data_IF_477386618018
#
_entry.id   IF_477386618018
#
_cell.length_a   1.000
_cell.length_b   1.000
_cell.length_c   1.000
_cell.angle_alpha   90.00
_cell.angle_beta   90.00
_cell.angle_gamma   90.00
#
_symmetry.space_group_name_H-M   'P 1'
#
loop_
_entity.id
_entity.type
_entity.pdbx_description
1 polymer ?
#
# COMPACT_ATOMS: atom_id res chain seq x y z
N UNK A 1 33.39 -9.27 -4.57
CA UNK A 1 32.17 -9.76 -5.81
C UNK A 1 31.36 -8.63 -5.64
N UNK A 2 31.31 -7.95 -7.00
CA UNK A 2 29.93 -7.36 -7.47
C UNK A 2 28.86 -8.22 -7.73
N UNK A 3 27.49 -8.07 -6.75
CA UNK A 3 26.00 -8.94 -7.26
C UNK A 3 25.88 -8.13 -9.04
N UNK A 4 25.14 -9.51 -9.91
CA UNK A 4 24.70 -8.48 -10.88
C UNK A 4 23.30 -8.26 -10.37
N UNK A 5 22.84 -6.72 -10.81
CA UNK A 5 21.72 -6.71 -10.61
C UNK A 5 20.76 -7.21 -11.75
N UNK A 6 19.77 -7.93 -11.86
CA UNK A 6 19.22 -7.62 -13.33
C UNK A 6 17.42 -6.62 -13.27
N UNK A 7 17.81 -6.49 -14.24
CA UNK A 7 16.25 -5.49 -14.68
C UNK A 7 15.46 -6.06 -16.06
N UNK A 8 14.08 -6.27 -15.83
CA UNK A 8 13.37 -6.78 -16.66
C UNK A 8 11.77 -6.11 -16.61
N UNK A 9 11.75 -5.64 -17.85
CA UNK A 9 10.38 -4.82 -18.31
C UNK A 9 8.98 -5.84 -18.72
N UNK A 10 7.93 -5.97 -17.88
CA UNK A 10 7.07 -6.41 -18.53
C UNK A 10 6.06 -5.64 -18.89
N UNK A 11 5.15 -6.12 -20.26
CA UNK A 11 4.00 -5.33 -20.17
C UNK A 11 2.59 -5.96 -19.97
N UNK A 12 1.72 -4.79 -19.41
CA UNK A 12 0.36 -5.55 -19.20
C UNK A 12 -0.67 -5.84 -20.00
N UNK A 13 -0.14 -5.12 -21.22
CA UNK A 13 -1.43 -4.91 -22.19
C UNK A 13 -0.90 -5.86 -23.53
N UNK A 14 -0.20 -6.54 -23.41
CA UNK A 14 0.45 -7.51 -24.34
C UNK A 14 -0.16 -8.80 -24.30
N UNK A 15 -1.23 -9.54 -24.94
CA UNK A 15 -2.04 -10.63 -24.95
C UNK A 15 -0.93 -11.76 -24.59
N UNK A 16 -1.06 -12.86 -23.57
CA UNK A 16 -0.45 -14.37 -23.39
C UNK A 16 -0.39 -14.93 -24.61
N UNK A 17 0.29 -15.74 -25.30
CA UNK A 17 0.38 -17.02 -25.87
C UNK A 17 -0.88 -18.16 -25.23
N UNK A 18 -1.93 -18.29 -26.55
CA UNK A 18 -2.98 -19.49 -26.23
C UNK A 18 -2.11 -20.34 -25.46
N UNK A 19 -2.72 -21.16 -24.06
CA UNK A 19 -1.82 -22.29 -23.83
C UNK A 19 -1.87 -23.58 -24.75
N UNK A 20 -0.77 -24.11 -24.97
CA UNK A 20 -1.03 -25.24 -25.29
C UNK A 20 -1.34 -26.63 -24.94
N UNK A 21 -2.00 -27.09 -25.60
CA UNK A 21 -2.75 -28.89 -24.73
C UNK A 21 -1.91 -29.70 -23.54
N UNK A 22 -0.40 -29.17 -24.06
CA UNK A 22 0.44 -29.80 -23.41
C UNK A 22 1.06 -29.06 -21.62
N UNK A 23 0.94 -27.77 -21.83
CA UNK A 23 0.72 -26.80 -21.18
C UNK A 23 0.09 -27.39 -19.64
N UNK A 24 1.27 -27.75 -18.49
CA UNK A 24 0.72 -27.98 -17.43
C UNK A 24 -0.15 -26.96 -16.46
N UNK A 25 -1.40 -26.93 -16.28
CA UNK A 25 -2.42 -26.11 -15.85
C UNK A 25 -2.29 -25.45 -14.41
N UNK A 26 -1.31 -26.47 -13.54
CA UNK A 26 -0.19 -25.47 -12.56
C UNK A 26 0.41 -24.56 -13.05
N UNK A 27 0.69 -24.16 -13.32
CA UNK A 27 1.67 -23.65 -13.98
C UNK A 27 1.23 -22.22 -13.92
N UNK A 28 1.68 -21.06 -13.27
CA UNK A 28 1.24 -19.90 -12.97
C UNK A 28 1.31 -19.04 -13.85
N UNK A 29 0.68 -17.80 -14.17
CA UNK A 29 0.77 -17.14 -15.03
C UNK A 29 1.89 -16.35 -14.65
N UNK A 30 2.97 -15.73 -15.65
CA UNK A 30 3.91 -15.01 -16.17
C UNK A 30 4.37 -14.11 -15.25
N UNK A 31 3.36 -13.20 -15.29
CA UNK A 31 3.45 -11.98 -14.38
C UNK A 31 3.21 -12.36 -12.99
N UNK A 32 2.67 -13.03 -12.59
CA UNK A 32 2.62 -13.55 -10.93
C UNK A 32 4.09 -14.63 -10.53
N UNK A 33 4.71 -14.92 -11.24
CA UNK A 33 5.58 -15.66 -11.09
C UNK A 33 7.14 -14.22 -10.91
N UNK A 34 6.79 -13.49 -12.13
CA UNK A 34 8.05 -12.08 -12.25
C UNK A 34 7.32 -11.68 -10.89
N UNK A 35 6.15 -11.33 -10.47
CA UNK A 35 6.37 -10.48 -9.18
C UNK A 35 6.31 -11.65 -7.66
N UNK A 36 6.62 -12.56 -8.09
CA UNK A 36 6.73 -13.57 -6.90
C UNK A 36 8.39 -13.79 -6.66
N UNK A 37 9.39 -13.69 -7.73
CA UNK A 37 10.85 -13.68 -7.79
C UNK A 37 11.46 -12.18 -7.56
N UNK A 38 10.70 -11.00 -7.78
CA UNK A 38 11.12 -9.72 -8.16
C UNK A 38 11.46 -9.35 -6.04
N UNK A 39 12.62 -8.47 -6.31
CA UNK A 39 13.20 -8.35 -5.14
C UNK A 39 12.33 -6.73 -4.75
N UNK A 40 12.26 -5.48 -6.35
CA UNK A 40 12.15 -4.66 -6.35
C UNK A 40 10.97 -4.29 -7.22
N UNK A 41 9.60 -3.79 -7.46
CA UNK A 41 8.81 -3.94 -8.46
C UNK A 41 8.63 -2.52 -8.71
N UNK A 42 8.62 -2.11 -10.04
CA UNK A 42 8.19 -0.54 -10.43
C UNK A 42 6.90 -0.82 -11.32
N UNK A 43 5.71 -0.03 -10.45
CA UNK A 43 4.16 -0.19 -11.49
C UNK A 43 4.34 1.09 -11.91
N UNK A 44 4.23 1.43 -13.43
CA UNK A 44 4.22 2.77 -13.77
C UNK A 44 3.10 3.39 -13.80
N UNK A 45 2.53 4.34 -13.90
CA UNK A 45 0.82 5.24 -14.01
C UNK A 45 1.29 6.38 -14.61
N UNK A 46 0.63 6.95 -15.31
CA UNK A 46 0.48 7.94 -16.17
C UNK A 46 -0.10 9.34 -15.03
N UNK A 47 0.84 10.25 -14.88
CA UNK A 47 0.08 11.29 -13.95
C UNK A 47 -1.18 11.54 -14.33
N UNK A 48 -1.41 12.43 -15.22
CA UNK A 48 -2.88 12.68 -15.85
C UNK A 48 -3.82 11.97 -15.63
N UNK A 49 -3.55 10.36 -15.58
CA UNK A 49 -4.99 9.64 -15.23
C UNK A 49 -4.88 9.20 -13.57
N UNK A 50 -3.61 9.51 -12.44
CA UNK A 50 -4.24 9.56 -11.28
C UNK A 50 -4.43 10.90 -10.92
N UNK A 51 -4.26 11.84 -11.40
CA UNK A 51 -4.78 13.13 -10.93
C UNK A 51 -6.58 12.98 -11.73
N UNK A 52 -6.80 12.42 -12.71
CA UNK A 52 -8.03 12.34 -12.77
C UNK A 52 -9.03 11.31 -12.32
N UNK A 53 -8.23 10.52 -11.61
CA UNK A 53 -9.02 9.61 -9.96
C UNK A 53 -8.81 10.58 -8.92
N UNK A 54 -8.17 10.55 -8.44
CA UNK A 54 -8.79 11.81 -7.56
C UNK A 54 -8.92 12.52 -7.56
N UNK A 55 -9.30 13.67 -8.59
CA UNK A 55 -10.19 14.97 -8.35
C UNK A 55 -11.60 14.23 -8.92
N UNK A 56 -12.11 13.18 -9.29
CA UNK A 56 -13.19 12.20 -9.61
C UNK A 56 -13.66 11.56 -7.52
N UNK A 57 -12.59 11.31 -7.35
CA UNK A 57 -12.92 10.74 -5.62
C UNK A 57 -12.92 12.07 -4.78
N UNK A 58 -12.63 12.96 -4.80
CA UNK A 58 -12.59 14.56 -4.10
C UNK A 58 -14.19 15.02 -4.39
N UNK A 59 -14.40 14.81 -5.67
CA UNK A 59 -15.54 15.32 -6.11
C UNK A 59 -16.95 14.35 -6.12
N UNK A 60 -16.34 13.19 -5.41
CA UNK A 60 -17.71 11.67 -5.05
C UNK A 60 -18.11 11.57 -6.56
N UNK A 61 -17.35 12.12 -8.00
CA UNK A 61 -17.83 11.30 -8.89
C UNK A 61 -17.22 9.82 -9.16
N UNK A 62 -17.68 9.53 -10.41
CA UNK A 62 -17.51 7.85 -10.38
C UNK A 62 -15.74 8.08 -11.52
N UNK A 63 -15.04 7.11 -10.35
CA UNK A 63 -12.79 7.38 -11.31
C UNK A 63 -13.08 7.40 -12.89
N UNK A 64 -12.78 7.55 -13.27
CA UNK A 64 -12.79 7.42 -14.47
C UNK A 64 -11.85 6.33 -14.84
N UNK A 65 -11.92 4.86 -15.46
CA UNK A 65 -11.46 3.86 -16.20
C UNK A 65 -10.30 4.48 -17.46
N UNK A 66 -8.91 3.80 -17.58
CA UNK A 66 -7.87 3.90 -19.01
C UNK A 66 -7.38 2.68 -19.25
N UNK A 67 -7.53 2.78 -19.88
CA UNK A 67 -6.65 1.36 -20.92
C UNK A 67 -7.62 0.04 -21.08
N UNK A 68 -7.09 -0.90 -20.42
CA UNK A 68 -7.94 -2.47 -20.25
C UNK A 68 -9.07 -2.46 -19.07
N UNK A 69 -8.74 -1.57 -18.54
CA UNK A 69 -10.08 -0.90 -17.50
C UNK A 69 -11.12 -0.69 -18.40
N UNK A 70 -11.13 0.07 -19.30
CA UNK A 70 -11.99 0.68 -20.32
C UNK A 70 -12.97 -0.54 -20.63
N UNK A 71 -12.96 -1.70 -20.73
CA UNK A 71 -13.29 -2.57 -21.21
C UNK A 71 -14.09 -2.69 -22.42
N UNK A 72 -13.34 -1.50 -23.37
CA UNK A 72 -13.63 -1.18 -24.97
C UNK A 72 -13.04 -2.25 -25.58
N UNK A 73 -13.34 -3.11 -26.40
CA UNK A 73 -12.38 -3.83 -27.52
C UNK A 73 -11.99 -2.71 -28.54
N UNK A 74 -11.12 -3.04 -29.23
CA UNK A 74 -9.77 -2.65 -30.01
C UNK A 74 -8.55 -1.66 -29.41
N UNK A 75 -7.87 -0.81 -30.41
CA UNK A 75 -6.43 -0.12 -29.95
C UNK A 75 -7.10 1.23 -29.24
N UNK A 76 -7.28 1.15 -27.75
CA UNK A 76 -7.78 2.19 -27.43
C UNK A 76 -6.25 2.75 -26.73
N UNK A 77 -6.14 4.10 -27.07
CA UNK A 77 -5.06 5.22 -26.63
C UNK A 77 -5.93 5.75 -25.65
N UNK A 78 -5.42 6.23 -24.41
CA UNK A 78 -5.85 6.67 -23.26
C UNK A 78 -5.02 8.04 -23.49
N UNK A 79 -6.45 9.68 -23.34
CA UNK A 79 -5.86 10.84 -23.44
C UNK A 79 -4.76 11.00 -22.47
N UNK A 80 -3.73 11.79 -22.30
CA UNK A 80 -2.54 12.19 -21.45
C UNK A 80 -2.13 11.33 -21.23
N UNK A 81 -1.78 10.01 -21.69
CA UNK A 81 -1.11 8.50 -21.37
C UNK A 81 0.66 8.80 -20.66
N UNK A 82 0.99 9.50 -22.09
CA UNK A 82 2.20 9.98 -21.54
C UNK A 82 2.79 11.34 -22.09
N UNK A 83 1.60 11.98 -21.58
CA UNK A 83 1.70 13.71 -21.30
C UNK A 83 3.33 13.94 -21.02
N UNK A 84 3.96 15.07 -21.63
CA UNK A 84 5.25 15.65 -20.81
C UNK A 84 5.21 16.33 -19.07
N UNK A 85 3.58 15.50 -18.63
CA UNK A 85 3.50 16.17 -17.42
C UNK A 85 4.51 15.12 -15.87
N UNK A 86 4.74 13.79 -16.71
CA UNK A 86 5.46 13.32 -16.01
C UNK A 86 4.94 11.61 -15.99
N UNK A 87 5.54 11.03 -14.73
CA UNK A 87 4.90 9.85 -14.89
C UNK A 87 4.85 9.56 -13.12
N UNK A 88 4.22 8.78 -12.68
CA UNK A 88 3.90 8.26 -11.08
C UNK A 88 4.40 6.89 -11.33
N UNK A 89 5.28 6.46 -10.26
CA UNK A 89 5.86 5.40 -9.98
C UNK A 89 5.49 4.75 -8.69
N UNK A 90 4.89 3.22 -9.01
CA UNK A 90 4.80 2.90 -7.84
C UNK A 90 5.80 1.63 -6.82
N UNK A 91 6.40 2.43 -6.51
CA UNK A 91 7.28 1.09 -5.55
C UNK A 91 7.29 0.17 -4.60
N UNK A 92 7.39 -0.80 -4.74
CA UNK A 92 7.41 -2.10 -4.26
C UNK A 92 8.68 -3.03 -3.60
N UNK A 93 9.42 -2.49 -2.62
CA UNK A 93 10.39 -3.26 -2.38
C UNK A 93 10.11 -4.67 -0.89
N UNK A 94 11.23 -5.18 -1.31
CA UNK A 94 11.06 -6.51 -0.30
C UNK A 94 12.12 -6.37 0.51
N UNK A 95 11.91 -6.25 2.15
CA UNK A 95 13.02 -6.81 3.06
C UNK A 95 13.43 -7.62 3.24
N UNK A 96 14.46 -7.57 3.66
CA UNK A 96 15.16 -9.09 4.05
C UNK A 96 14.21 -10.03 4.80
N UNK A 97 13.51 -9.22 5.95
CA UNK A 97 12.34 -9.62 6.87
C UNK A 97 11.42 -10.52 6.24
N UNK A 98 10.76 -10.28 4.53
CA UNK A 98 9.86 -10.45 4.20
C UNK A 98 9.30 -10.10 3.83
N UNK A 99 8.92 -8.74 4.83
CA UNK A 99 7.90 -7.47 4.47
C UNK A 99 8.35 -7.21 3.67
N UNK A 100 7.17 -6.35 2.78
CA UNK A 100 7.13 -5.55 1.76
C UNK A 100 6.98 -3.83 1.89
N UNK A 101 8.01 -2.67 1.61
CA UNK A 101 7.04 -1.06 1.91
C UNK A 101 6.64 -0.79 0.31
N UNK A 102 5.45 -0.09 0.18
CA UNK A 102 4.96 0.35 -1.09
C UNK A 102 5.58 1.54 -0.75
N UNK A 103 5.66 2.35 -1.86
CA UNK A 103 5.91 4.34 -1.77
C UNK A 103 5.84 4.71 -3.18
N UNK A 104 5.10 5.40 -3.74
CA UNK A 104 4.57 6.46 -4.51
C UNK A 104 5.55 7.91 -4.98
N UNK A 105 5.79 7.85 -6.18
CA UNK A 105 6.89 8.88 -6.36
C UNK A 105 6.31 9.70 -7.72
N UNK A 106 5.92 11.18 -8.00
CA UNK A 106 6.10 11.63 -8.96
C UNK A 106 7.70 11.82 -9.67
N UNK A 107 7.86 11.52 -10.80
CA UNK A 107 8.88 11.80 -12.13
C UNK A 107 9.20 12.77 -12.92
N UNK A 108 9.06 13.75 -12.93
CA UNK A 108 9.25 14.72 -13.52
C UNK A 108 10.24 15.26 -15.00
N UNK A 109 10.01 14.49 -16.25
CA UNK A 109 10.79 14.19 -16.97
C UNK A 109 11.68 16.02 -16.63
N UNK A 110 13.47 15.58 -17.30
CA UNK A 110 14.31 16.47 -17.58
C UNK A 110 13.48 17.74 -18.51
N UNK A 111 13.49 18.85 -18.38
CA UNK A 111 13.38 20.00 -18.94
C UNK A 111 14.39 19.88 -20.37
N UNK A 112 13.80 19.89 -21.54
CA UNK A 112 14.52 20.30 -22.54
C UNK A 112 15.52 21.70 -22.62
N UNK A 113 16.67 21.34 -22.52
CA UNK A 113 18.29 21.91 -22.11
C UNK A 113 17.95 23.42 -23.75
N UNK A 114 17.30 24.28 -22.96
CA UNK A 114 16.93 25.72 -24.22
C UNK A 114 17.98 26.51 -24.26
N UNK A 115 19.14 26.17 -24.85
CA UNK A 115 20.74 26.74 -25.55
C UNK A 115 19.93 28.33 -26.02
N UNK A 116 19.67 29.10 -25.19
CA UNK A 116 20.04 30.41 -25.29
C UNK A 116 20.81 31.26 -26.21
N UNK A 117 21.36 31.76 -27.27
CA UNK A 117 22.43 32.08 -27.89
C UNK A 117 22.96 32.84 -27.12
N UNK A 118 22.95 33.48 -26.17
CA UNK A 118 23.40 34.61 -24.98
C UNK A 118 23.90 33.74 -23.77
N UNK A 119 24.84 32.85 -23.42
CA UNK A 119 25.63 32.23 -22.63
C UNK A 119 24.88 32.05 -21.13
N UNK A 120 23.94 32.87 -20.80
CA UNK A 120 23.60 32.62 -19.60
C UNK A 120 21.86 31.62 -19.41
N UNK A 121 22.73 30.88 -18.81
CA UNK A 121 21.62 29.10 -18.20
C UNK A 121 20.46 29.92 -16.90
N UNK A 122 19.39 30.35 -18.16
CA UNK A 122 18.26 30.59 -16.98
C UNK A 122 17.48 29.33 -16.88
N UNK A 123 17.80 28.61 -16.05
CA UNK A 123 17.49 27.44 -15.38
C UNK A 123 17.69 27.26 -13.87
N UNK A 124 16.75 28.44 -13.06
CA UNK A 124 16.96 28.31 -11.56
C UNK A 124 16.93 26.78 -10.54
N UNK A 125 17.05 25.68 -11.86
CA UNK A 125 17.14 24.18 -11.03
C UNK A 125 18.37 23.44 -10.95
N UNK A 126 18.88 23.36 -9.62
CA UNK A 126 19.72 22.24 -9.86
C UNK A 126 20.13 21.98 -10.64
N UNK A 127 21.54 22.22 -11.77
CA UNK A 127 21.91 21.73 -12.75
C UNK A 127 22.93 20.41 -12.28
N UNK A 128 22.13 18.98 -12.29
CA UNK A 128 22.52 17.55 -11.57
C UNK A 128 22.24 16.78 -12.71
N UNK A 129 22.90 16.32 -13.70
CA UNK A 129 22.92 14.83 -13.74
C UNK A 129 21.72 14.28 -14.91
N UNK A 130 21.01 15.50 -15.42
CA UNK A 130 20.14 14.61 -16.72
C UNK A 130 18.97 13.95 -16.06
N UNK A 131 19.02 13.42 -14.93
CA UNK A 131 18.23 12.54 -13.87
C UNK A 131 16.82 13.64 -14.37
N UNK A 132 15.68 13.24 -14.23
CA UNK A 132 14.22 13.60 -13.98
C UNK A 132 14.36 13.94 -12.51
N UNK A 133 13.56 15.00 -12.22
CA UNK A 133 12.64 15.52 -10.90
C UNK A 133 12.06 14.47 -9.96
N UNK A 134 12.77 13.36 -9.35
CA UNK A 134 11.76 12.66 -8.06
C UNK A 134 11.83 13.03 -7.23
N UNK A 135 10.09 13.23 -6.86
CA UNK A 135 9.63 13.09 -5.31
C UNK A 135 8.40 12.62 -4.98
N UNK A 136 8.14 12.60 -3.43
CA UNK A 136 7.04 11.43 -3.44
C UNK A 136 5.62 12.09 -3.71
N UNK A 137 4.70 11.23 -4.07
CA UNK A 137 3.42 11.71 -5.07
C UNK A 137 2.48 13.12 -3.80
N UNK A 138 2.70 12.54 -2.63
CA UNK A 138 2.19 13.27 -1.97
C UNK A 138 2.67 14.52 -1.55
N UNK A 139 4.15 15.07 -1.98
CA UNK A 139 4.38 16.69 -2.54
C UNK A 139 3.83 17.31 -3.31
N UNK A 140 3.26 16.21 -4.36
CA UNK A 140 3.19 17.22 -5.69
C UNK A 140 2.22 18.02 -5.83
N UNK A 141 2.31 19.54 -6.40
CA UNK A 141 1.53 20.44 -6.20
C UNK A 141 0.25 20.23 -6.57
N UNK A 142 -0.37 19.45 -7.76
CA UNK A 142 -1.62 19.15 -8.38
C UNK A 142 -1.97 17.79 -7.45
N UNK A 143 -1.04 17.08 -7.11
CA UNK A 143 -1.81 15.88 -6.17
C UNK A 143 -2.02 16.53 -4.42
N UNK A 144 -1.30 17.00 -3.97
CA UNK A 144 -1.39 17.37 -2.53
C UNK A 144 -2.99 18.04 -2.93
N UNK A 145 -4.31 17.72 -1.49
CA UNK A 145 -5.33 18.55 -1.37
C UNK A 145 -4.76 19.61 -0.31
N UNK A 146 -5.41 20.83 -0.45
CA UNK A 146 -5.57 22.09 -0.18
C UNK A 146 -5.34 21.99 1.31
N UNK A 147 -6.35 21.17 2.14
CA UNK A 147 -6.54 20.92 3.28
C UNK A 147 -5.88 20.32 4.32
N UNK A 148 -4.44 19.57 3.79
CA UNK A 148 -3.63 19.27 4.40
C UNK A 148 -2.40 20.02 5.27
N UNK A 149 -2.89 21.24 5.02
CA UNK A 149 -2.20 22.94 5.17
C UNK A 149 -1.45 23.36 6.77
N UNK A 150 -2.83 22.64 7.44
CA UNK A 150 -3.11 22.87 8.88
C UNK A 150 -2.61 21.91 9.79
N UNK A 151 -1.84 20.27 9.00
CA UNK A 151 -0.78 20.01 10.13
C UNK A 151 0.52 19.59 10.07
N UNK A 152 1.04 21.46 10.34
CA UNK A 152 2.12 21.46 10.31
C UNK A 152 2.81 22.38 11.39
N UNK A 153 2.62 21.78 12.50
CA UNK A 153 2.77 22.02 13.84
C UNK A 153 2.49 21.29 15.06
N UNK A 154 2.29 19.74 14.83
CA UNK A 154 2.67 19.19 16.15
C UNK A 154 3.23 18.20 16.46
N UNK A 155 4.67 17.96 16.65
CA UNK A 155 5.47 16.94 17.00
C UNK A 155 4.67 16.36 17.69
N UNK A 156 4.45 14.77 17.48
CA UNK A 156 3.95 13.41 17.80
C UNK A 156 3.53 12.87 17.07
N UNK A 157 4.37 11.77 16.95
CA UNK A 157 4.18 10.05 16.99
C UNK A 157 2.87 9.86 17.11
N UNK A 158 1.77 9.55 16.23
CA UNK A 158 0.99 8.84 16.37
C UNK A 158 0.75 7.90 15.65
N UNK A 159 1.76 6.53 16.46
CA UNK A 159 1.49 5.16 16.02
C UNK A 159 -0.53 5.40 16.51
N UNK A 160 -0.65 4.39 15.65
CA UNK A 160 -1.89 4.14 16.24
C UNK A 160 -2.72 3.61 17.67
N UNK A 161 -3.23 3.86 18.33
CA UNK A 161 -4.20 3.75 19.53
C UNK A 161 -5.13 4.78 19.69
N UNK A 162 -6.24 4.81 19.09
CA UNK A 162 -6.98 5.30 20.08
C UNK A 162 -7.58 5.42 20.90
N UNK A 163 -7.13 6.04 22.15
CA UNK A 163 -6.69 6.34 23.97
C UNK A 163 -8.60 6.24 24.08
N UNK A 164 -9.00 5.11 24.08
CA UNK A 164 -10.54 5.19 24.27
C UNK A 164 -10.50 5.63 26.19
N UNK A 165 -9.86 6.74 26.13
CA UNK A 165 -9.93 7.46 27.77
C UNK A 165 -11.62 6.94 28.33
N UNK A 166 -12.17 6.46 29.21
CA UNK A 166 -12.84 6.34 29.35
C UNK A 166 -12.95 7.90 30.24
N UNK A 167 -14.48 8.10 29.94
CA UNK A 167 -14.78 9.60 30.93
C UNK A 167 -15.21 9.24 32.41
N UNK A 168 -15.23 10.17 33.07
CA UNK A 168 -15.17 10.07 34.57
C UNK A 168 -16.41 9.54 35.18
N UNK A 169 -17.26 9.86 34.16
CA UNK A 169 -18.86 9.41 34.19
C UNK A 169 -18.79 7.50 33.84
N UNK A 170 -18.03 7.40 32.88
CA UNK A 170 -18.44 5.56 32.32
C UNK A 170 -17.39 4.96 33.51
N UNK A 171 -16.28 5.58 34.43
CA UNK A 171 -15.84 5.09 35.34
C UNK A 171 -16.36 4.89 36.42
N UNK A 172 -17.37 5.94 37.12
CA UNK A 172 -18.14 5.76 37.92
C UNK A 172 -19.41 4.53 37.58
N UNK A 173 -19.87 4.57 36.38
CA UNK A 173 -20.84 4.29 36.43
C UNK A 173 -20.30 2.35 36.11
N UNK A 174 -19.18 2.03 35.95
CA UNK A 174 -18.31 1.12 35.79
C UNK A 174 -17.88 0.64 37.40
N UNK A 175 -17.69 1.10 38.03
CA UNK A 175 -17.70 0.79 39.49
C UNK A 175 -18.95 0.96 40.32
N UNK A 176 -20.09 1.52 39.72
CA UNK A 176 -21.06 0.88 40.73
C UNK A 176 -21.58 -0.40 40.08
N UNK A 177 -21.48 -1.40 39.13
CA UNK A 177 -21.47 -2.27 38.29
C UNK A 177 -21.16 -3.57 39.67
N UNK A 178 -22.25 -4.02 39.93
CA UNK A 178 -21.88 -5.03 41.08
C UNK A 178 -22.40 -6.49 40.83
N UNK A 179 -21.44 -6.95 40.26
CA UNK A 179 -21.76 -8.21 39.25
C UNK A 179 -21.97 -9.45 40.63
N UNK A 180 -22.36 -10.37 40.24
CA UNK A 180 -22.96 -11.60 40.94
C UNK A 180 -21.87 -12.27 41.38
N UNK A 181 -21.24 -12.33 42.76
CA UNK A 181 -20.48 -12.96 42.95
C UNK A 181 -18.66 -12.18 42.92
N UNK A 182 -18.83 -11.69 43.01
CA UNK A 182 -17.51 -10.41 42.61
C UNK A 182 -16.19 -10.88 44.12
N UNK A 183 -17.23 -10.90 45.15
CA UNK A 183 -16.78 -11.05 46.71
C UNK A 183 -15.95 -12.47 46.40
N UNK A 184 -16.25 -13.68 46.22
CA UNK A 184 -15.61 -14.70 46.52
C UNK A 184 -14.19 -14.68 45.51
N UNK A 185 -13.69 -13.52 44.95
CA UNK A 185 -12.49 -13.80 44.33
C UNK A 185 -11.36 -12.80 45.49
N UNK A 186 -12.35 -11.77 46.34
CA UNK A 186 -11.66 -10.79 47.45
C UNK A 186 -10.99 -11.43 48.91
N UNK A 187 -11.63 -12.60 49.41
CA UNK A 187 -11.54 -13.21 50.43
C UNK A 187 -11.99 -13.87 50.97
N UNK A 188 -11.79 -15.37 51.14
CA UNK A 188 -12.48 -16.33 52.17
C UNK A 188 -13.44 -16.67 51.89
N UNK A 189 -14.44 -16.44 51.00
CA UNK A 189 -15.57 -16.88 50.69
C UNK A 189 -16.05 -18.42 50.33
N UNK A 190 -16.37 -19.20 50.33
CA UNK A 190 -16.42 -20.48 50.09
C UNK A 190 -16.77 -20.91 48.67
N UNK A 191 -17.68 -19.77 48.26
CA UNK A 191 -18.61 -19.68 47.03
C UNK A 191 -17.43 -19.60 45.46
N UNK A 192 -16.83 -20.53 45.04
CA UNK A 192 -16.14 -20.30 43.82
C UNK A 192 -15.20 -21.33 43.38
N UNK A 193 -15.06 -22.57 43.87
CA UNK A 193 -14.41 -23.60 43.78
C UNK A 193 -15.43 -24.19 42.20
N UNK A 194 -15.14 -24.12 41.19
CA UNK A 194 -15.05 -25.20 40.25
C UNK A 194 -14.64 -26.27 40.33
N UNK A 195 -15.50 -27.46 40.52
CA UNK A 195 -15.04 -28.80 40.52
C UNK A 195 -15.11 -29.11 39.68
N UNK A 196 -14.46 -29.69 38.67
CA UNK A 196 -14.51 -30.40 37.64
C UNK A 196 -14.58 -32.28 38.02
N UNK A 197 -15.59 -32.66 37.93
CA UNK A 197 -15.79 -34.31 38.22
C UNK A 197 -15.18 -34.94 36.45
N UNK A 198 -14.02 -35.51 36.41
CA UNK A 198 -14.17 -35.91 35.15
C UNK A 198 -15.23 -37.21 34.93
N UNK A 199 -15.75 -37.15 33.80
CA UNK A 199 -16.31 -38.06 33.33
C UNK A 199 -15.84 -39.54 32.74
N UNK A 200 -16.51 -40.45 33.24
CA UNK A 200 -15.47 -41.93 32.48
C UNK A 200 -16.03 -41.78 30.81
N UNK A 201 -16.43 -40.18 30.12
CA UNK A 201 -16.27 -40.57 28.84
C UNK A 201 -15.20 -39.57 28.06
N UNK A 202 -14.36 -39.09 28.83
CA UNK A 202 -13.24 -37.93 28.39
C UNK A 202 -12.15 -39.32 28.19
N UNK A 203 -12.40 -39.68 27.17
CA UNK A 203 -11.13 -40.60 26.68
C UNK A 203 -9.93 -39.91 25.93
N UNK A 204 -9.58 -39.00 26.64
CA UNK A 204 -8.03 -38.49 25.95
C UNK A 204 -7.39 -39.53 25.06
N UNK A 205 -7.30 -39.47 23.68
CA UNK A 205 -6.95 -40.68 22.76
C UNK A 205 -5.55 -40.06 22.74
N UNK A 206 -4.42 -41.03 23.40
CA UNK A 206 -3.27 -40.88 23.29
C UNK A 206 -2.03 -40.57 22.52
N UNK A 207 -2.77 -40.66 20.58
CA UNK A 207 -2.40 -41.01 19.45
C UNK A 207 -1.65 -39.70 19.08
N UNK A 208 -2.45 -38.88 19.63
CA UNK A 208 -2.21 -37.00 18.52
C UNK A 208 -1.23 -36.21 19.52
N UNK A 209 0.06 -36.80 19.63
CA UNK A 209 1.19 -36.54 20.08
C UNK A 209 2.57 -36.58 19.59
N UNK A 210 3.04 -37.37 18.35
CA UNK A 210 4.00 -37.29 17.56
C UNK A 210 4.20 -36.21 16.04
N UNK A 211 4.48 -34.70 16.68
CA UNK A 211 4.96 -34.33 15.08
C UNK A 211 6.11 -33.35 15.55
#
# INVERSE_FOLDING_TARGET
MKGQQGQTVYHLDIPLPVPLPTQNPYTPAPLTLLKYLATTIFTMHSLHHVLARKAARERSHVEPAFGLEEGKEGVLLGLGANGREGVVLEMEYRRKSGRGVREWYSLSPPLPRTTRPDGVVAGGGKVGDGRGDVTLLEDHPLYRSPERKDVAGGEGEEEGTFELGITEKQRRDREGVVLPYFDAQKGGGEGGRILYDMGSEDDFDEEEDEI
#
